data_IF_374938456832
#
_entry.id   IF_374938456832
#
_cell.length_a   1.000
_cell.length_b   1.000
_cell.length_c   1.000
_cell.angle_alpha   90.00
_cell.angle_beta   90.00
_cell.angle_gamma   90.00
#
_symmetry.space_group_name_H-M   'P 1'
#
loop_
_entity.id
_entity.type
_entity.pdbx_description
1 polymer ?
#
# COMPACT_ATOMS: atom_id res chain seq x y z
N UNK A 1 -3.49 9.75 1.31
CA UNK A 1 -2.69 8.19 1.80
C UNK A 1 -3.49 8.22 3.42
N UNK A 2 -3.66 6.96 3.75
CA UNK A 2 -4.45 6.45 4.92
C UNK A 2 -3.29 6.07 5.48
N UNK A 3 -2.93 5.97 6.87
CA UNK A 3 -1.75 5.32 7.76
C UNK A 3 -2.65 4.40 8.74
N UNK A 4 -2.49 3.35 9.08
CA UNK A 4 -2.66 2.54 9.97
C UNK A 4 -1.53 2.03 10.95
N UNK A 5 -1.96 2.34 12.07
CA UNK A 5 -0.84 1.51 13.19
C UNK A 5 -1.04 0.66 13.81
N UNK A 6 -0.50 -0.76 13.85
CA UNK A 6 -0.35 -2.19 14.12
C UNK A 6 0.67 -1.89 15.27
N UNK A 7 -0.02 -2.36 16.23
CA UNK A 7 0.93 -2.95 17.74
C UNK A 7 0.07 -4.03 18.74
N UNK A 8 0.61 -4.26 19.73
CA UNK A 8 0.64 -4.79 20.88
C UNK A 8 0.61 -4.13 22.18
N UNK A 9 -0.74 -3.81 23.06
CA UNK A 9 -0.84 -3.15 23.61
C UNK A 9 -0.17 -4.14 24.87
N UNK A 10 0.27 -3.27 26.43
CA UNK A 10 0.54 -3.75 27.76
C UNK A 10 0.45 -4.94 28.04
N UNK A 11 -1.15 -5.52 27.76
CA UNK A 11 -1.61 -6.86 27.67
C UNK A 11 -1.51 -7.91 26.93
N UNK A 12 -0.66 -7.26 25.68
CA UNK A 12 -0.51 -8.09 24.15
C UNK A 12 -1.24 -8.31 23.21
N UNK A 13 -2.49 -7.58 23.93
CA UNK A 13 -3.58 -7.45 22.91
C UNK A 13 -3.39 -6.78 21.49
N UNK A 14 -3.69 -7.00 20.31
CA UNK A 14 -3.56 -6.63 19.50
C UNK A 14 -4.42 -5.00 18.99
N UNK A 15 -3.88 -4.16 18.12
CA UNK A 15 -4.39 -3.11 18.72
C UNK A 15 -4.36 -2.69 17.12
N UNK A 16 -5.37 -2.22 16.50
CA UNK A 16 -5.05 -0.82 15.20
C UNK A 16 -6.05 0.47 15.09
N UNK A 17 -4.73 1.34 14.82
CA UNK A 17 -5.21 2.78 14.95
C UNK A 17 -5.04 3.23 13.87
N UNK A 18 -6.24 4.18 13.39
CA UNK A 18 -5.94 5.00 12.18
C UNK A 18 -5.18 6.13 12.69
N UNK A 19 -3.98 6.19 12.11
CA UNK A 19 -3.02 7.58 12.77
C UNK A 19 -3.64 9.05 11.65
N UNK A 20 -3.69 8.63 10.70
CA UNK A 20 -3.97 9.84 9.74
C UNK A 20 -4.73 9.26 8.44
N UNK A 21 -5.62 10.13 8.22
CA UNK A 21 -5.92 10.27 6.22
C UNK A 21 -5.50 11.67 6.07
N UNK A 22 -4.79 11.43 5.02
CA UNK A 22 -3.90 12.60 4.49
C UNK A 22 -4.22 12.39 2.83
N UNK A 23 -4.67 13.78 2.46
CA UNK A 23 -4.28 13.85 1.48
C UNK A 23 -3.07 14.28 0.27
N UNK A 24 -2.88 13.37 -0.59
CA UNK A 24 -1.81 13.43 -1.07
C UNK A 24 -1.58 14.52 -2.26
N UNK A 25 -0.50 15.37 -2.09
CA UNK A 25 -0.05 16.64 -3.01
C UNK A 25 0.58 16.47 -3.75
N UNK A 26 0.23 16.63 -5.18
CA UNK A 26 1.75 16.88 -6.15
C UNK A 26 1.64 15.61 -6.52
N UNK A 27 2.95 14.84 -7.04
CA UNK A 27 3.12 13.48 -7.95
C UNK A 27 3.22 12.58 -7.05
N UNK A 28 2.13 11.77 -7.09
CA UNK A 28 2.38 10.14 -6.21
C UNK A 28 3.60 9.56 -6.75
N UNK A 29 4.62 10.09 -6.71
CA UNK A 29 5.76 9.63 -6.52
C UNK A 29 6.54 9.04 -4.67
N UNK A 30 7.33 7.86 -5.04
CA UNK A 30 8.08 7.20 -3.99
C UNK A 30 8.31 8.54 -3.12
N UNK A 31 9.39 9.16 -3.23
CA UNK A 31 9.89 10.10 -2.82
C UNK A 31 8.82 11.41 -1.85
N UNK A 32 7.45 11.60 -2.44
CA UNK A 32 6.77 12.40 -2.08
C UNK A 32 5.53 11.83 -1.20
N UNK A 33 5.53 10.08 -1.43
CA UNK A 33 4.83 9.71 -0.10
C UNK A 33 5.68 9.67 1.09
N UNK A 34 6.87 9.25 0.99
CA UNK A 34 8.30 9.23 2.15
C UNK A 34 7.83 10.46 2.84
N UNK A 35 7.89 11.40 2.40
CA UNK A 35 7.57 12.92 3.15
C UNK A 35 6.08 13.35 3.58
N UNK A 36 5.39 12.45 3.01
CA UNK A 36 3.86 12.23 3.84
C UNK A 36 3.92 11.71 5.14
N UNK A 37 4.40 10.25 4.59
CA UNK A 37 4.54 9.29 5.99
C UNK A 37 5.39 9.68 7.00
N UNK A 38 6.94 10.30 6.42
CA UNK A 38 7.65 11.01 7.55
C UNK A 38 7.02 11.99 8.34
N UNK A 39 6.42 13.02 7.98
CA UNK A 39 4.96 14.41 9.08
C UNK A 39 4.22 13.37 9.71
N UNK A 40 3.58 11.88 9.15
CA UNK A 40 2.97 11.65 10.36
C UNK A 40 3.60 11.02 11.18
N UNK A 41 4.75 10.21 10.72
CA UNK A 41 4.98 9.74 11.99
C UNK A 41 5.75 10.73 13.30
N UNK A 42 6.15 11.96 12.53
CA UNK A 42 6.64 12.93 13.35
C UNK A 42 5.74 13.69 14.02
N UNK A 43 4.07 13.95 13.95
CA UNK A 43 3.63 14.13 14.40
C UNK A 43 2.91 13.17 15.37
N UNK A 44 3.14 11.82 15.71
CA UNK A 44 2.82 10.90 16.47
C UNK A 44 3.99 10.67 17.36
N UNK A 45 5.08 11.27 17.08
CA UNK A 45 6.74 10.61 17.97
C UNK A 45 6.67 8.95 17.57
N UNK A 46 6.55 8.87 16.83
CA UNK A 46 7.15 7.23 16.77
C UNK A 46 7.79 7.01 15.71
N UNK A 47 8.85 7.96 15.25
CA UNK A 47 9.95 7.59 14.00
C UNK A 47 10.81 6.56 14.44
N UNK A 48 11.52 6.40 15.71
CA UNK A 48 11.87 5.49 16.57
C UNK A 48 11.13 4.01 16.47
N UNK A 49 9.66 4.11 16.57
CA UNK A 49 9.07 2.93 16.78
C UNK A 49 8.60 1.93 15.56
N UNK A 50 8.97 2.44 14.40
CA UNK A 50 8.44 2.00 13.18
C UNK A 50 9.73 0.48 12.80
N UNK A 51 8.81 -0.64 12.89
CA UNK A 51 9.22 -1.61 12.52
C UNK A 51 9.04 -2.18 11.08
N UNK A 52 7.81 -2.73 10.93
CA UNK A 52 7.56 -2.65 9.51
C UNK A 52 6.38 -1.91 8.88
N UNK A 53 6.66 -1.89 7.88
CA UNK A 53 5.66 -1.16 6.83
C UNK A 53 5.05 -2.48 6.07
N UNK A 54 3.50 -2.07 5.72
CA UNK A 54 2.72 -2.95 4.75
C UNK A 54 2.34 -2.35 3.84
N UNK A 55 2.24 -2.58 2.63
CA UNK A 55 1.46 -2.19 1.69
C UNK A 55 1.22 -2.34 0.26
N UNK A 56 0.48 -2.23 -0.69
CA UNK A 56 0.18 -2.63 -1.82
C UNK A 56 1.82 -2.27 -2.81
N UNK A 57 1.51 -3.61 -3.95
CA UNK A 57 2.60 -3.80 -4.48
C UNK A 57 2.74 -2.97 -6.09
N UNK A 58 2.77 -1.80 -5.27
CA UNK A 58 2.66 -0.49 -6.33
C UNK A 58 4.43 -0.22 -6.45
N UNK A 59 5.06 -0.10 -7.33
CA UNK A 59 6.74 0.28 -7.74
C UNK A 59 6.92 1.54 -7.06
N UNK A 60 6.12 2.41 -6.74
CA UNK A 60 6.03 3.80 -6.16
C UNK A 60 6.42 3.58 -4.46
N UNK A 61 6.32 2.50 -4.01
CA UNK A 61 6.36 1.80 -2.88
C UNK A 61 7.69 1.36 -2.85
N UNK A 62 7.95 0.79 -3.07
CA UNK A 62 9.29 0.45 -3.13
C UNK A 62 10.64 1.39 -3.21
N UNK A 63 10.28 2.70 -3.86
CA UNK A 63 10.81 4.20 -3.54
C UNK A 63 10.65 5.05 -2.37
N UNK A 64 8.90 4.65 -1.74
CA UNK A 64 9.19 5.40 -0.90
C UNK A 64 9.36 4.85 0.36
N UNK A 65 9.58 3.67 0.89
CA UNK A 65 9.62 2.89 1.58
C UNK A 65 11.11 3.46 2.04
N UNK A 66 12.50 3.11 0.40
CA UNK A 66 13.74 3.58 0.48
C UNK A 66 14.17 4.53 1.33
N UNK A 67 13.35 5.52 0.47
CA UNK A 67 13.81 7.32 0.95
C UNK A 67 13.25 7.32 2.86
N UNK A 68 12.00 6.38 2.96
CA UNK A 68 11.61 6.45 4.07
C UNK A 68 12.37 6.31 5.51
N UNK A 69 12.78 4.94 5.03
CA UNK A 69 13.75 4.28 6.44
C UNK A 69 15.47 4.72 5.91
N UNK A 70 15.80 5.70 4.94
CA UNK A 70 16.80 6.43 4.81
C UNK A 70 16.68 7.57 5.70
N UNK A 71 15.44 8.79 5.66
CA UNK A 71 15.52 9.61 6.52
C UNK A 71 15.55 9.04 7.75
N UNK A 72 14.72 7.80 8.42
CA UNK A 72 14.80 7.64 9.92
C UNK A 72 16.19 7.05 10.33
N UNK A 73 16.88 6.21 9.65
CA UNK A 73 17.99 5.83 9.79
C UNK A 73 19.13 5.73 8.80
N UNK A 74 20.10 6.97 9.00
CA UNK A 74 20.84 6.70 7.25
C UNK A 74 21.97 5.58 7.60
N UNK A 75 22.21 4.78 8.70
CA UNK A 75 23.04 3.61 8.52
C UNK A 75 22.10 2.12 8.04
N UNK A 76 21.23 2.39 8.46
CA UNK A 76 20.33 1.21 7.71
C UNK A 76 20.67 1.03 5.97
N UNK A 77 20.78 -0.17 6.29
CA UNK A 77 21.44 -1.64 4.73
C UNK A 77 19.75 -1.52 3.53
N UNK A 78 20.42 -1.58 2.66
CA UNK A 78 19.53 -1.78 2.03
C UNK A 78 18.57 -2.66 2.23
N UNK A 79 19.13 -4.19 2.11
CA UNK A 79 18.81 -5.43 2.70
C UNK A 79 17.64 -5.35 3.74
N UNK A 80 17.91 -4.54 5.03
CA UNK A 80 17.28 -4.48 6.01
C UNK A 80 16.20 -3.63 5.69
N UNK A 81 16.18 -2.39 4.82
CA UNK A 81 14.89 -1.95 4.72
C UNK A 81 13.90 -2.38 3.76
N UNK A 82 14.61 -3.66 2.68
CA UNK A 82 13.65 -4.57 1.93
C UNK A 82 12.68 -5.41 3.03
N UNK A 83 13.28 -5.75 4.18
CA UNK A 83 13.07 -6.79 4.92
C UNK A 83 12.13 -6.35 5.96
N UNK A 84 12.18 -5.17 6.43
CA UNK A 84 11.26 -4.37 7.26
C UNK A 84 10.09 -3.84 6.59
N UNK A 85 9.77 -4.14 4.55
CA UNK A 85 8.77 -3.91 3.66
C UNK A 85 8.40 -5.15 3.43
N UNK A 86 6.84 -5.30 3.63
CA UNK A 86 5.88 -6.51 3.89
C UNK A 86 4.75 -5.94 2.51
N UNK A 87 4.59 -7.10 1.77
CA UNK A 87 3.41 -6.72 0.50
C UNK A 87 2.15 -6.95 1.29
N UNK A 88 1.02 -6.39 0.76
CA UNK A 88 -0.40 -6.38 1.45
C UNK A 88 -1.04 -7.56 0.95
N UNK A 89 -1.21 -8.71 1.74
CA UNK A 89 -1.55 -9.83 1.30
C UNK A 89 -2.78 -10.03 0.51
N UNK A 90 -4.09 -9.01 0.63
CA UNK A 90 -5.44 -8.70 0.26
C UNK A 90 -5.38 -8.86 -1.52
N UNK A 91 -4.19 -7.62 -1.69
CA UNK A 91 -3.81 -7.41 -3.00
C UNK A 91 -3.08 -8.77 -4.10
N UNK A 92 -2.02 -9.03 -3.32
CA UNK A 92 -1.58 -10.32 -3.92
C UNK A 92 -2.35 -11.66 -3.93
N UNK A 93 -3.50 -11.99 -3.23
CA UNK A 93 -4.78 -13.31 -3.43
C UNK A 93 -5.72 -12.08 -4.60
N UNK A 94 -6.06 -10.87 -4.76
CA UNK A 94 -6.90 -10.01 -5.70
C UNK A 94 -5.86 -10.09 -7.08
N UNK A 95 -4.23 -10.40 -6.99
CA UNK A 95 -3.83 -10.15 -8.50
C UNK A 95 -3.95 -11.91 -8.80
N UNK A 96 -3.90 -12.73 -7.91
CA UNK A 96 -4.00 -14.21 -8.49
C UNK A 96 -5.44 -14.58 -8.49
N UNK A 97 -6.43 -14.10 -7.95
CA UNK A 97 -7.42 -14.10 -8.31
C UNK A 97 -7.84 -13.96 -9.92
N UNK A 98 -7.34 -12.56 -9.96
CA UNK A 98 -7.86 -12.17 -11.44
C UNK A 98 -6.81 -12.91 -12.33
N UNK A 99 -5.80 -13.10 -12.54
CA UNK A 99 -4.98 -13.77 -13.07
C UNK A 99 -5.51 -15.37 -13.46
N UNK A 100 -6.23 -16.02 -12.88
CA UNK A 100 -6.94 -17.36 -12.45
C UNK A 100 -8.38 -16.90 -13.51
N UNK A 101 -9.01 -15.98 -13.51
CA UNK A 101 -10.30 -15.80 -13.68
C UNK A 101 -10.43 -14.94 -15.76
N UNK A 102 -9.14 -14.36 -15.62
CA UNK A 102 -9.08 -13.17 -16.87
C UNK A 102 -8.27 -13.92 -17.79
N UNK A 103 -6.96 -14.80 -17.20
CA UNK A 103 -5.59 -14.82 -17.72
C UNK A 103 -5.34 -13.42 -18.11
N UNK A 104 -4.17 -13.29 -18.90
CA UNK A 104 -2.93 -12.31 -19.66
C UNK A 104 -4.42 -11.52 -20.30
N UNK A 105 -4.87 -10.34 -19.54
CA UNK A 105 -5.39 -9.42 -20.24
C UNK A 105 -6.85 -8.94 -19.44
N UNK A 106 -6.91 -8.90 -18.35
CA UNK A 106 -7.86 -8.48 -17.32
C UNK A 106 -7.93 -7.05 -17.73
N UNK A 107 -7.40 -5.72 -17.84
CA UNK A 107 -7.70 -4.84 -18.01
C UNK A 107 -8.34 -4.35 -19.71
N UNK A 108 -7.74 -5.64 -20.14
CA UNK A 108 -9.12 -5.17 -21.62
C UNK A 108 -10.22 -5.99 -21.35
N UNK A 109 -10.39 -6.96 -20.42
CA UNK A 109 -11.83 -7.94 -19.95
C UNK A 109 -12.50 -6.78 -18.94
N UNK A 110 -11.88 -5.53 -17.89
CA UNK A 110 -12.92 -5.17 -17.66
C UNK A 110 -13.27 -3.96 -18.46
N UNK A 111 -12.21 -3.28 -19.22
CA UNK A 111 -12.73 -2.01 -20.21
C UNK A 111 -14.37 -2.84 -21.07
N UNK A 112 -13.70 -3.97 -21.35
CA UNK A 112 -15.19 -4.46 -22.10
C UNK A 112 -16.63 -4.63 -21.46
N UNK A 113 -16.37 -4.90 -20.14
CA UNK A 113 -17.31 -5.22 -19.34
C UNK A 113 -17.95 -4.21 -18.49
N UNK A 114 -17.14 -2.95 -19.06
CA UNK A 114 -17.32 -1.76 -18.41
C UNK A 114 -18.47 -0.81 -19.49
N UNK A 115 -17.66 -1.42 -20.87
CA UNK A 115 -18.22 -0.95 -22.06
C UNK A 115 -20.20 -1.71 -22.12
N UNK A 116 -19.90 -2.97 -21.58
CA UNK A 116 -20.98 -3.58 -21.78
C UNK A 116 -22.29 -3.19 -21.11
N UNK A 117 -21.48 -2.75 -19.61
CA UNK A 117 -22.50 -2.19 -18.76
C UNK A 117 -22.84 -1.28 -19.10
N UNK A 118 -22.37 -0.13 -19.60
CA UNK A 118 -22.72 1.17 -20.32
C UNK A 118 -23.60 1.15 -21.22
N UNK A 119 -23.70 0.41 -22.35
CA UNK A 119 -24.32 0.18 -23.72
C UNK A 119 -25.65 -0.67 -22.94
N UNK A 120 -25.90 -1.18 -21.72
CA UNK A 120 -27.36 -2.08 -21.25
C UNK A 120 -26.87 -3.03 -21.82
N UNK A 121 -26.64 -3.60 -22.26
CA UNK A 121 -26.46 -4.98 -22.80
C UNK A 121 -26.29 -5.88 -21.39
N UNK A 122 -27.10 -6.58 -20.70
CA UNK A 122 -27.19 -8.03 -20.00
C UNK A 122 -27.17 -8.84 -20.92
N UNK A 123 -26.22 -9.67 -21.10
CA UNK A 123 -26.29 -10.94 -21.28
C UNK A 123 -27.78 -11.53 -21.18
N UNK A 124 -28.81 -12.04 -21.48
CA UNK A 124 -30.08 -12.84 -21.43
C UNK A 124 -29.09 -13.68 -21.17
N UNK A 125 -29.22 -14.30 -19.94
CA UNK A 125 -28.81 -15.40 -18.96
C UNK A 125 -28.64 -16.89 -19.89
N UNK A 126 -28.08 -17.36 -20.13
CA UNK A 126 -28.53 -19.16 -20.91
C UNK A 126 -29.07 -19.47 -19.23
#
# INVERSE_FOLDING_TARGET
MAVTAQNLDRQGKHQSRLLALRRQLGCHSGENLAVTLGRVMREWKIEDRVGTVISENASSNDNCFLNFYGDLDTGMSLVAIRARCTRFYGQILNLVARAFLYGEGFEAFEAESQVFNFLGRHEDDL
#
